data_IF_882594787967
#
_entry.id   IF_882594787967
#
_cell.length_a   1.000
_cell.length_b   1.000
_cell.length_c   1.000
_cell.angle_alpha   90.00
_cell.angle_beta   90.00
_cell.angle_gamma   90.00
#
_symmetry.space_group_name_H-M   'P 1'
#
loop_
_entity.id
_entity.type
_entity.pdbx_description
1 polymer ?
#
# COMPACT_ATOMS: atom_id res chain seq x y z
N UNK A 1 -13.65 -22.85 4.32
CA UNK A 1 -12.65 -22.99 3.25
C UNK A 1 -11.41 -22.63 3.45
N UNK A 2 -10.43 -23.28 4.02
CA UNK A 2 -9.17 -22.55 4.41
C UNK A 2 -8.70 -22.31 2.93
N UNK A 3 -7.48 -21.27 2.90
CA UNK A 3 -6.85 -21.06 1.49
C UNK A 3 -7.49 -20.56 0.67
N UNK A 4 -8.40 -19.37 0.68
CA UNK A 4 -8.88 -19.15 -0.54
C UNK A 4 -7.34 -17.46 -0.58
N UNK A 5 -6.47 -18.02 -1.66
CA UNK A 5 -5.22 -16.80 -1.67
C UNK A 5 -6.13 -15.52 -2.18
N UNK A 6 -6.40 -14.71 -1.87
CA UNK A 6 -6.67 -13.04 -2.65
C UNK A 6 -5.69 -12.26 -3.43
N UNK A 7 -5.28 -12.35 -4.30
CA UNK A 7 -4.23 -11.68 -4.76
C UNK A 7 -4.77 -10.19 -5.06
N UNK A 8 -5.35 -9.11 -4.92
CA UNK A 8 -6.06 -7.87 -4.50
C UNK A 8 -7.11 -7.98 -3.89
N UNK A 9 -7.37 -6.94 -2.74
CA UNK A 9 -9.00 -6.82 -1.88
C UNK A 9 -9.27 -5.55 -2.09
N UNK A 10 -9.98 -4.85 -2.01
CA UNK A 10 -10.38 -3.43 -1.55
C UNK A 10 -11.33 -3.19 -0.98
N UNK A 11 -11.19 -2.52 0.11
CA UNK A 11 -12.54 -1.92 1.12
C UNK A 11 -12.67 -0.53 1.41
N UNK A 12 -13.83 -0.21 1.00
CA UNK A 12 -14.11 1.25 1.49
C UNK A 12 -14.25 1.01 2.85
N UNK A 13 -13.34 1.93 4.10
CA UNK A 13 -14.18 2.26 5.47
C UNK A 13 -15.35 3.22 5.14
N UNK A 14 -15.48 3.49 6.53
CA UNK A 14 -16.70 4.70 6.69
C UNK A 14 -16.25 5.49 7.14
N UNK A 15 -14.99 6.12 7.26
CA UNK A 15 -14.50 7.11 7.22
C UNK A 15 -13.95 7.90 6.59
N UNK A 16 -13.69 7.40 5.40
CA UNK A 16 -13.21 7.77 4.28
C UNK A 16 -11.72 7.71 3.36
N UNK A 17 -11.84 6.15 4.19
CA UNK A 17 -10.15 5.63 3.81
C UNK A 17 -10.78 4.68 2.84
N UNK A 18 -9.76 4.09 2.19
CA UNK A 18 -9.63 2.95 1.77
C UNK A 18 -8.33 2.19 2.05
N UNK A 19 -8.73 0.90 1.98
CA UNK A 19 -7.82 -0.30 2.82
C UNK A 19 -7.96 -1.56 1.00
N UNK A 20 -6.66 -1.35 0.81
CA UNK A 20 -6.19 -2.16 0.12
C UNK A 20 -4.97 -3.22 -0.19
N UNK A 21 -5.55 -4.46 -0.15
CA UNK A 21 -4.83 -5.69 0.33
C UNK A 21 -3.93 -6.59 -0.55
N UNK A 22 -2.49 -6.68 -0.54
CA UNK A 22 -2.15 -7.02 -1.90
C UNK A 22 -1.19 -8.65 -1.01
N UNK A 23 -1.90 -9.72 -1.98
CA UNK A 23 -1.71 -10.78 -1.46
C UNK A 23 -0.57 -11.64 -2.55
N UNK A 24 0.64 -11.10 -2.94
CA UNK A 24 1.02 -11.50 -4.17
C UNK A 24 2.59 -11.39 -3.86
N UNK A 25 3.28 -11.96 -4.48
CA UNK A 25 4.68 -11.62 -4.13
C UNK A 25 4.86 -10.62 -5.34
N UNK A 26 5.69 -9.39 -5.10
CA UNK A 26 5.79 -8.15 -6.00
C UNK A 26 6.93 -8.70 -6.39
N UNK A 27 6.83 -9.78 -7.45
CA UNK A 27 8.23 -9.81 -8.53
C UNK A 27 7.47 -9.23 -9.95
N UNK A 28 7.65 -9.66 -10.77
CA UNK A 28 7.36 -8.85 -12.63
C UNK A 28 6.36 -9.91 -12.56
N UNK A 29 5.82 -10.64 -12.24
CA UNK A 29 4.72 -11.67 -12.74
C UNK A 29 3.79 -11.03 -11.47
N UNK A 30 3.71 -10.82 -10.60
CA UNK A 30 2.69 -10.43 -9.15
C UNK A 30 2.60 -8.83 -9.86
N UNK A 31 3.77 -8.32 -9.48
CA UNK A 31 3.47 -7.04 -10.12
C UNK A 31 2.43 -6.91 -11.62
N UNK A 32 2.68 -7.53 -12.56
CA UNK A 32 1.97 -7.72 -14.00
C UNK A 32 0.46 -8.32 -13.30
N UNK A 33 0.10 -8.39 -12.35
CA UNK A 33 -1.22 -9.30 -12.19
C UNK A 33 -2.41 -7.72 -11.24
N UNK A 34 -1.09 -7.21 -10.77
CA UNK A 34 -2.00 -6.17 -9.41
C UNK A 34 -1.32 -4.85 -10.04
N UNK A 35 -1.11 -4.19 -10.79
CA UNK A 35 -0.43 -3.06 -10.97
C UNK A 35 -1.60 -2.17 -11.54
N UNK A 36 -2.15 -2.45 -12.39
CA UNK A 36 -2.95 -2.31 -12.74
C UNK A 36 -4.37 -1.33 -12.12
N UNK A 37 -4.81 -2.66 -10.82
CA UNK A 37 -6.07 -2.61 -10.04
C UNK A 37 -5.23 -1.59 -9.14
N UNK A 38 -4.17 -1.46 -8.63
CA UNK A 38 -3.68 -0.90 -7.28
C UNK A 38 -3.66 0.65 -8.29
N UNK A 39 -3.48 1.18 -9.71
CA UNK A 39 -3.56 2.45 -10.09
C UNK A 39 -4.83 2.94 -9.49
N UNK A 40 -5.48 1.95 -10.47
CA UNK A 40 -7.44 2.39 -10.37
C UNK A 40 -7.77 2.67 -9.12
N UNK A 41 -7.52 2.03 -8.18
CA UNK A 41 -7.95 2.19 -6.90
C UNK A 41 -7.18 3.70 -6.03
N UNK A 42 -5.71 3.63 -6.63
CA UNK A 42 -5.60 4.93 -5.69
C UNK A 42 -6.03 6.74 -6.49
N UNK A 43 -6.55 5.86 -7.92
CA UNK A 43 -6.96 7.28 -8.42
C UNK A 43 -8.45 7.72 -8.11
N UNK A 44 -8.77 7.03 -6.66
CA UNK A 44 -10.01 7.26 -6.29
C UNK A 44 -10.36 8.35 -5.84
N UNK A 45 -11.23 8.82 -4.92
CA UNK A 45 -11.57 10.31 -4.66
C UNK A 45 -11.65 10.30 -3.32
N UNK A 46 -11.14 9.01 -3.01
CA UNK A 46 -11.37 8.93 -0.98
C UNK A 46 -9.81 9.49 -0.67
N UNK A 47 -9.60 10.27 0.15
CA UNK A 47 -8.72 11.06 0.87
C UNK A 47 -7.21 10.29 1.33
N UNK A 48 -7.90 9.00 1.95
CA UNK A 48 -7.08 7.97 2.72
C UNK A 48 -6.62 7.09 2.52
N UNK A 49 -5.69 6.56 2.06
CA UNK A 49 -5.31 5.06 1.20
C UNK A 49 -4.19 4.33 2.45
N UNK A 50 -5.03 3.13 2.39
CA UNK A 50 -4.18 2.60 3.25
C UNK A 50 -3.68 1.12 2.50
N UNK A 51 -2.17 0.67 2.56
CA UNK A 51 -1.88 -0.32 1.75
C UNK A 51 -1.59 -1.49 2.73
N UNK A 52 -1.84 -2.51 2.74
CA UNK A 52 -1.88 -3.82 3.51
C UNK A 52 -0.55 -4.47 2.72
N UNK A 53 0.54 -5.07 3.54
CA UNK A 53 1.10 -5.78 2.75
C UNK A 53 1.18 -6.83 3.55
N UNK A 54 0.73 -7.30 4.40
CA UNK A 54 1.06 -8.29 5.34
C UNK A 54 0.51 -10.09 4.25
N UNK A 55 0.50 -9.76 3.16
CA UNK A 55 0.37 -10.94 2.85
C UNK A 55 1.05 -11.21 1.29
N UNK A 56 2.20 -9.90 1.73
CA UNK A 56 3.39 -10.19 0.75
C UNK A 56 5.07 -10.54 1.27
N UNK A 57 5.21 -11.86 0.96
CA UNK A 57 6.23 -12.41 1.39
C UNK A 57 7.78 -11.85 0.27
N UNK A 58 7.52 -11.60 -0.72
CA UNK A 58 8.68 -11.26 -1.46
C UNK A 58 8.93 -9.96 -2.30
N UNK A 59 9.47 -8.64 -2.20
CA UNK A 59 9.63 -8.05 -2.78
C UNK A 59 10.52 -7.38 -3.94
N UNK A 60 10.21 -7.25 -4.78
CA UNK A 60 11.99 -7.09 -6.38
C UNK A 60 11.77 -5.36 -6.74
N UNK A 61 12.75 -4.84 -7.23
CA UNK A 61 12.74 -3.85 -7.71
C UNK A 61 11.36 -3.50 -8.37
N UNK A 62 10.82 -4.02 -9.06
CA UNK A 62 9.21 -3.74 -9.64
C UNK A 62 7.84 -3.54 -8.99
N UNK A 63 7.89 -4.14 -7.93
CA UNK A 63 7.47 -4.16 -6.63
C UNK A 63 7.50 -2.44 -6.06
N UNK A 64 9.18 -2.30 -5.66
CA UNK A 64 9.04 -1.30 -5.22
C UNK A 64 8.41 0.15 -6.26
N UNK A 65 8.97 0.24 -7.48
CA UNK A 65 8.29 1.09 -8.34
C UNK A 65 7.02 1.09 -8.24
N UNK A 66 6.33 0.07 -8.52
CA UNK A 66 4.43 0.08 -8.22
C UNK A 66 4.06 0.85 -6.90
N UNK A 67 4.87 0.27 -5.95
CA UNK A 67 4.62 1.24 -4.87
C UNK A 67 4.65 2.70 -4.49
N UNK A 68 5.78 3.17 -5.04
CA UNK A 68 6.47 4.79 -5.50
C UNK A 68 5.31 5.10 -6.20
N UNK A 69 4.97 4.63 -7.48
CA UNK A 69 3.73 5.27 -8.44
C UNK A 69 2.62 4.88 -7.77
N UNK A 70 1.87 4.10 -7.70
CA UNK A 70 0.59 4.44 -6.87
C UNK A 70 0.52 5.61 -6.18
N UNK A 71 1.70 5.80 -5.34
CA UNK A 71 1.74 6.75 -3.71
C UNK A 71 2.00 8.47 -4.71
N UNK A 72 2.61 7.83 -5.27
CA UNK A 72 2.45 9.75 -6.23
C UNK A 72 1.54 10.03 -7.03
N UNK A 73 0.66 8.58 -7.30
CA UNK A 73 -0.55 9.10 -8.23
C UNK A 73 -1.50 9.16 -7.48
N UNK A 74 -1.53 8.87 -5.86
CA UNK A 74 -2.58 9.44 -5.13
C UNK A 74 -2.86 10.36 -4.73
N UNK A 75 -1.27 10.77 -4.39
CA UNK A 75 -1.00 12.47 -3.59
C UNK A 75 -0.99 13.29 -4.76
N UNK A 76 -1.23 13.02 -6.62
CA UNK A 76 -1.33 13.55 -7.56
C UNK A 76 -3.02 14.02 -7.12
N UNK A 77 -3.88 13.00 -6.55
CA UNK A 77 -5.00 12.83 -6.43
C UNK A 77 -5.64 13.95 -5.10
N UNK A 78 -4.85 13.70 -4.22
CA UNK A 78 -5.05 14.89 -3.31
C UNK A 78 -5.27 13.83 -1.62
N UNK A 79 -4.88 12.51 -1.79
CA UNK A 79 -4.85 11.08 -1.06
C UNK A 79 -3.79 11.31 -0.25
N UNK A 80 -3.66 10.53 1.06
CA UNK A 80 -2.70 10.38 1.62
C UNK A 80 -2.44 8.80 1.63
N UNK A 81 -1.37 8.28 1.50
CA UNK A 81 -0.82 7.25 1.45
C UNK A 81 -0.30 6.74 2.76
N UNK A 82 -0.44 5.46 2.78
CA UNK A 82 0.54 4.48 4.33
C UNK A 82 0.71 3.27 3.92
N UNK A 83 1.59 2.71 3.96
CA UNK A 83 1.58 1.17 4.02
C UNK A 83 1.73 0.21 5.27
N UNK A 84 1.74 -0.97 5.64
CA UNK A 84 1.33 -1.29 7.12
C UNK A 84 1.60 -2.64 6.74
N UNK A 85 2.24 -3.34 7.81
CA UNK A 85 2.10 -5.17 7.10
C UNK A 85 3.29 -5.54 6.92
N UNK A 86 4.00 -5.16 6.94
CA UNK A 86 5.36 -5.61 5.66
C UNK A 86 5.78 -6.71 6.75
N UNK A 87 6.31 -8.38 6.06
CA UNK A 87 6.66 -9.09 6.43
C UNK A 87 8.42 -8.57 6.60
N UNK A 88 8.94 -9.32 7.69
CA UNK A 88 10.44 -8.79 8.00
C UNK A 88 11.17 -9.08 7.03
N UNK A 89 11.21 -9.94 5.81
CA UNK A 89 11.89 -9.58 4.75
C UNK A 89 11.53 -8.78 3.54
N UNK A 90 10.24 -8.34 3.56
CA UNK A 90 10.48 -7.12 2.92
C UNK A 90 10.23 -5.39 3.79
N UNK A 91 10.25 -5.95 4.90
CA UNK A 91 10.02 -4.56 5.63
C UNK A 91 12.17 -3.95 5.38
N UNK A 92 12.88 -5.34 5.53
CA UNK A 92 14.21 -4.86 4.94
C UNK A 92 14.53 -4.72 3.89
N UNK A 93 13.98 -4.96 3.02
CA UNK A 93 13.87 -4.19 1.53
C UNK A 93 13.83 -2.59 0.88
N UNK A 94 12.88 -2.58 2.62
CA UNK A 94 12.08 -1.13 2.70
C UNK A 94 13.37 -0.33 3.29
N UNK A 95 13.79 -0.47 4.23
CA UNK A 95 14.98 0.17 4.25
C UNK A 95 16.30 0.29 3.69
N UNK A 96 16.73 -1.25 3.28
CA UNK A 96 18.15 -0.86 2.08
C UNK A 96 17.59 -0.12 1.26
N UNK A 97 16.68 0.49 0.25
CA UNK A 97 16.03 0.65 -0.72
C UNK A 97 15.88 2.50 0.02
N UNK A 98 15.94 2.45 1.30
CA UNK A 98 15.42 4.13 1.62
C UNK A 98 14.14 4.23 1.32
N UNK A 99 13.28 3.50 1.45
CA UNK A 99 11.56 3.89 0.89
C UNK A 99 11.30 4.56 1.79
N UNK A 100 11.39 4.31 3.46
CA UNK A 100 10.48 5.00 4.37
C UNK A 100 11.25 6.22 4.16
N UNK A 101 11.84 7.10 3.50
CA UNK A 101 12.09 8.33 3.55
C UNK A 101 11.14 9.22 2.50
N UNK A 102 10.17 8.29 1.80
CA UNK A 102 9.90 9.10 0.75
C UNK A 102 8.25 8.21 0.64
N UNK A 103 7.92 7.73 2.02
CA UNK A 103 6.67 7.00 1.94
C UNK A 103 6.19 6.62 3.37
N UNK A 104 5.26 6.84 3.68
CA UNK A 104 5.04 6.30 5.28
C UNK A 104 4.58 5.22 5.20
N UNK A 105 5.62 4.66 5.90
CA UNK A 105 5.59 3.23 6.12
C UNK A 105 5.64 2.83 7.85
N UNK A 106 4.49 2.16 8.14
CA UNK A 106 4.38 1.66 9.85
C UNK A 106 3.77 0.55 9.91
N UNK A 107 4.17 0.22 11.29
CA UNK A 107 4.12 -1.29 11.71
C UNK A 107 2.38 -2.08 11.46
N UNK A 108 1.72 -1.27 11.88
CA UNK A 108 0.13 -2.14 11.67
C UNK A 108 -1.16 -0.97 11.31
N UNK A 109 -1.95 -1.55 11.25
CA UNK A 109 -3.20 -1.05 10.63
C UNK A 109 -3.12 0.31 11.49
N UNK A 110 -3.56 0.03 12.70
CA UNK A 110 -4.13 1.44 13.36
C UNK A 110 -2.88 2.18 13.53
N UNK A 111 -1.34 2.21 13.41
CA UNK A 111 -0.50 3.33 13.26
C UNK A 111 -0.87 3.90 11.83
N UNK A 112 -0.94 3.43 10.83
CA UNK A 112 -1.35 3.81 9.50
C UNK A 112 -2.53 4.38 9.42
N UNK A 113 -3.75 4.04 10.27
CA UNK A 113 -5.16 4.75 10.50
C UNK A 113 -4.83 6.62 11.03
N UNK A 114 -4.08 6.22 12.19
CA UNK A 114 -3.25 7.69 12.78
C UNK A 114 -2.48 8.51 11.73
N UNK A 115 -1.33 7.86 11.09
CA UNK A 115 -1.10 8.74 10.05
C UNK A 115 -1.36 9.58 9.34
N UNK A 116 -2.29 8.34 8.80
CA UNK A 116 -3.10 9.13 7.51
C UNK A 116 -4.63 10.68 8.13
N UNK A 117 -4.68 10.29 9.04
CA UNK A 117 -5.63 10.70 9.50
C UNK A 117 -5.24 12.36 10.23
N UNK A 118 -3.75 12.22 10.75
CA UNK A 118 -3.19 13.61 10.75
C UNK A 118 -2.66 14.54 10.12
N UNK A 119 -2.68 13.78 8.76
CA UNK A 119 -1.78 14.43 7.61
C UNK A 119 -3.00 14.70 6.79
N UNK A 120 -4.03 14.30 6.65
CA UNK A 120 -5.25 14.76 6.19
C UNK A 120 -6.04 16.28 7.16
N UNK A 121 -5.81 16.41 8.48
CA UNK A 121 -6.30 17.10 9.33
C UNK A 121 -5.60 18.33 9.03
N UNK A 122 -4.16 18.19 8.97
CA UNK A 122 -3.17 19.19 8.38
C UNK A 122 -3.27 20.04 7.04
N UNK A 123 -3.81 19.17 6.10
CA UNK A 123 -3.89 19.32 4.66
C UNK A 123 -4.63 20.08 4.61
#
# INVERSE_FOLDING_TARGET
MAGRHVQFELDDLDDGTTLIRLGVRLDALGVGRVESLLLAAVTSSRPRVLIDLSGVDFIASMGIHMLVSAARTAQTHGAYVALFGAQALVARVFDQTALTRVMTIVADREAALKATSVAHERG
#
